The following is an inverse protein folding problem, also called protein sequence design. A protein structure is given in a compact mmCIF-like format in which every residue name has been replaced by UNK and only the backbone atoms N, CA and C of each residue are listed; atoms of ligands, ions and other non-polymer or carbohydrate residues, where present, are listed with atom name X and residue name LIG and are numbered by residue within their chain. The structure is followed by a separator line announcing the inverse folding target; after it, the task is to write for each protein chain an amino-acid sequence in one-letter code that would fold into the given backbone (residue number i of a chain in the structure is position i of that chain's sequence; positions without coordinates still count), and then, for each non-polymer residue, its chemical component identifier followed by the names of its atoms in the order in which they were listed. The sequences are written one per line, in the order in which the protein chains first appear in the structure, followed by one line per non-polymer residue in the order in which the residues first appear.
data_IF_958281002271
#
_entry.id   IF_958281002271
#
_cell.length_a   1.000
_cell.length_b   1.000
_cell.length_c   1.000
_cell.angle_alpha   90.00
_cell.angle_beta   90.00
_cell.angle_gamma   90.00
#
_symmetry.space_group_name_H-M   'P 1'
#
loop_
_entity.id
_entity.type
_entity.pdbx_description
1 polymer ?
#
# COMPACT_ATOMS: atom_id res chain seq x y z
N UNK A 1 9.46 42.33 -8.54
CA UNK A 1 8.00 42.90 -8.10
C UNK A 1 7.17 41.92 -6.80
N UNK A 2 7.04 41.70 -5.85
CA UNK A 2 6.80 40.77 -5.30
C UNK A 2 4.69 40.93 -5.17
N UNK A 3 4.78 39.84 -5.56
CA UNK A 3 3.35 39.59 -6.16
C UNK A 3 2.22 40.18 -5.13
N UNK A 4 1.67 41.03 -5.29
CA UNK A 4 0.79 41.99 -4.28
C UNK A 4 -0.56 40.98 -4.37
N UNK A 5 -0.70 40.26 -5.04
CA UNK A 5 -2.10 38.80 -4.97
C UNK A 5 -1.47 37.71 -4.16
N UNK A 6 -0.07 37.56 -3.79
CA UNK A 6 -0.36 36.33 -2.72
C UNK A 6 -0.62 37.50 -0.88
N UNK A 7 -0.98 38.78 -0.78
CA UNK A 7 -1.08 39.38 0.14
C UNK A 7 -3.00 38.94 0.57
N UNK A 8 -3.44 38.60 -0.53
CA UNK A 8 -5.18 39.14 -0.90
C UNK A 8 -5.66 37.65 -0.64
N UNK A 9 -5.11 36.39 -0.57
CA UNK A 9 -5.62 35.22 0.09
C UNK A 9 -7.03 34.93 0.75
N UNK A 10 -6.30 35.43 2.03
CA UNK A 10 -6.73 35.56 3.11
C UNK A 10 -8.71 35.72 2.68
N UNK A 11 -8.87 36.59 1.35
CA UNK A 11 -10.19 36.95 1.27
C UNK A 11 -10.66 35.98 0.47
N UNK A 12 -10.40 35.08 -0.08
CA UNK A 12 -10.89 34.10 -1.49
C UNK A 12 -11.58 33.06 0.07
N UNK A 13 -12.73 32.89 -0.47
CA UNK A 13 -13.58 31.53 0.13
C UNK A 13 -13.19 30.47 -0.42
N UNK A 14 -12.15 29.35 -0.08
CA UNK A 14 -11.68 28.36 -0.65
C UNK A 14 -12.86 27.25 -0.74
N UNK A 15 -13.88 27.53 -0.14
CA UNK A 15 -14.71 26.31 -0.51
C UNK A 15 -15.45 26.76 -1.55
N UNK A 16 -15.86 27.92 -2.06
CA UNK A 16 -16.87 27.87 -3.78
C UNK A 16 -15.71 28.37 -4.26
N UNK A 17 -14.11 28.77 -4.32
CA UNK A 17 -13.35 28.16 -5.48
C UNK A 17 -13.24 26.62 -5.82
N UNK A 18 -13.18 26.14 -4.76
CA UNK A 18 -13.62 24.61 -5.15
C UNK A 18 -14.37 24.59 -6.13
N UNK A 19 -15.84 24.36 -5.88
CA UNK A 19 -16.67 23.84 -6.46
C UNK A 19 -17.03 25.01 -7.63
N UNK A 20 -16.35 26.37 -8.05
CA UNK A 20 -15.99 26.91 -9.10
C UNK A 20 -15.20 26.09 -10.30
N UNK A 21 -13.93 25.26 -9.89
CA UNK A 21 -13.36 25.09 -10.30
C UNK A 21 -13.35 23.51 -10.72
N UNK A 22 -15.02 23.10 -10.62
CA UNK A 22 -15.70 21.81 -10.54
C UNK A 22 -15.09 20.49 -9.82
N UNK A 23 -14.56 20.93 -8.66
CA UNK A 23 -14.28 19.68 -7.29
C UNK A 23 -15.30 19.77 -6.71
N UNK A 24 -15.72 18.50 -6.84
CA UNK A 24 -17.04 17.49 -6.36
C UNK A 24 -17.09 17.64 -4.32
N UNK A 25 -17.66 18.36 -3.87
CA UNK A 25 -17.85 18.20 -2.50
C UNK A 25 -18.49 16.71 -1.83
N UNK A 26 -17.68 16.28 -0.96
CA UNK A 26 -18.08 14.82 -0.95
C UNK A 26 -18.64 14.37 0.64
N UNK A 27 -17.47 15.22 1.67
CA UNK A 27 -18.50 15.65 2.90
C UNK A 27 -17.89 17.20 3.27
N UNK A 28 -19.08 17.73 4.72
CA UNK A 28 -18.70 18.84 5.15
C UNK A 28 -18.70 18.36 6.39
N UNK A 29 -18.00 18.63 7.22
CA UNK A 29 -17.75 18.62 8.84
C UNK A 29 -17.65 19.72 9.41
N UNK A 30 -17.94 19.90 11.03
CA UNK A 30 -17.64 21.17 11.72
C UNK A 30 -16.23 21.62 11.45
N UNK A 31 -15.15 21.32 11.19
CA UNK A 31 -13.72 21.61 11.35
C UNK A 31 -13.22 21.41 9.80
N UNK A 32 -13.91 21.23 8.67
CA UNK A 32 -13.59 20.61 7.81
C UNK A 32 -14.47 20.31 6.69
N UNK A 33 -14.00 20.43 5.45
CA UNK A 33 -15.04 20.16 4.48
C UNK A 33 -13.84 19.19 3.13
N UNK A 34 -14.35 18.31 2.57
CA UNK A 34 -13.66 17.52 1.87
C UNK A 34 -14.50 17.28 0.07
N UNK A 35 -13.29 17.96 -0.92
CA UNK A 35 -13.49 17.59 -1.99
C UNK A 35 -13.03 16.52 -2.60
N UNK A 36 -13.32 16.26 -3.89
CA UNK A 36 -12.60 15.22 -4.54
C UNK A 36 -12.36 15.61 -6.19
N UNK A 37 -11.23 15.42 -7.16
CA UNK A 37 -11.47 15.66 -8.44
C UNK A 37 -10.66 14.50 -8.74
N UNK A 38 -10.77 13.48 -9.87
CA UNK A 38 -9.71 12.76 -10.53
C UNK A 38 -9.71 11.69 -9.69
N UNK A 39 -10.08 11.36 -8.29
CA UNK A 39 -10.05 10.27 -7.48
C UNK A 39 -8.92 11.11 -6.74
N UNK A 40 -8.70 11.86 -6.28
CA UNK A 40 -7.80 12.90 -5.52
C UNK A 40 -8.67 13.61 -4.40
N UNK A 41 -8.88 13.49 -3.04
CA UNK A 41 -9.01 13.97 -1.86
C UNK A 41 -8.14 15.41 -1.68
N UNK A 42 -9.05 16.39 -1.06
CA UNK A 42 -8.88 17.60 -1.05
C UNK A 42 -9.39 17.68 0.40
N UNK A 43 -8.86 18.58 1.51
CA UNK A 43 -9.53 19.05 2.71
C UNK A 43 -9.15 20.33 2.61
N UNK A 44 -10.32 20.86 2.87
CA UNK A 44 -10.44 22.91 3.03
C UNK A 44 -10.71 22.76 5.03
N UNK A 45 -9.87 23.66 5.45
CA UNK A 45 -10.32 23.88 6.56
C UNK A 45 -10.25 25.38 7.27
N UNK A 46 -10.15 25.82 7.70
CA UNK A 46 -10.63 27.62 8.50
C UNK A 46 -9.51 27.76 9.49
N UNK A 47 -8.23 28.50 9.42
CA UNK A 47 -7.76 28.47 10.60
C UNK A 47 -7.31 30.53 10.78
N UNK A 48 -6.62 30.21 11.71
CA UNK A 48 -6.76 32.46 11.92
C UNK A 48 -5.99 32.69 10.68
N UNK A 49 -5.38 32.61 10.03
CA UNK A 49 -4.93 32.68 8.89
C UNK A 49 -5.72 33.22 7.35
N UNK A 50 -7.07 32.57 7.69
CA UNK A 50 -8.10 32.37 6.58
C UNK A 50 -8.13 30.98 6.63
N UNK A 51 -8.81 30.55 4.98
CA UNK A 51 -8.29 28.97 4.49
C UNK A 51 -7.16 28.50 3.86
N UNK A 52 -7.18 27.44 4.39
CA UNK A 52 -6.15 26.64 3.69
C UNK A 52 -6.44 25.55 3.18
N UNK A 53 -6.12 24.84 2.56
CA UNK A 53 -6.68 23.15 1.93
C UNK A 53 -5.32 22.31 1.87
N UNK A 54 -5.15 21.06 2.13
CA UNK A 54 -4.35 20.38 1.81
C UNK A 54 -4.61 18.72 1.09
N UNK A 55 -3.69 18.13 -0.02
CA UNK A 55 -4.08 17.40 -0.44
C UNK A 55 -4.16 15.45 0.52
N UNK A 56 -4.94 15.14 0.76
CA UNK A 56 -5.09 13.67 1.62
C UNK A 56 -4.09 13.08 1.78
N UNK A 57 -2.59 13.09 0.67
CA UNK A 57 -1.90 12.31 0.94
C UNK A 57 -0.64 12.76 1.58
N UNK A 58 -1.07 14.33 2.08
CA UNK A 58 -0.19 15.42 2.63
C UNK A 58 -0.22 15.92 3.24
N UNK A 59 -1.12 15.33 4.27
CA UNK A 59 -2.03 16.82 5.42
C UNK A 59 -0.83 17.88 6.60
N UNK A 60 0.10 17.20 6.30
CA UNK A 60 1.24 18.85 6.42
C UNK A 60 1.63 20.12 5.79
N UNK A 61 1.11 19.63 4.64
CA UNK A 61 1.46 20.64 3.31
C UNK A 61 0.03 20.74 3.08
N UNK A 62 0.01 22.78 3.81
CA UNK A 62 -0.97 23.36 4.03
C UNK A 62 -0.79 24.26 2.83
N UNK A 63 -1.64 24.44 1.58
CA UNK A 63 -2.00 25.17 0.52
C UNK A 63 -2.78 26.13 0.71
N UNK A 64 -2.73 27.30 0.20
CA UNK A 64 -3.64 28.47 -0.42
C UNK A 64 -4.51 28.47 -1.07
N UNK A 65 -5.19 29.48 -1.35
CA UNK A 65 -6.21 29.81 -2.86
C UNK A 65 -5.30 30.13 -3.89
N UNK A 66 -3.89 30.90 -3.83
CA UNK A 66 -2.99 31.07 -4.67
C UNK A 66 -2.33 29.67 -5.12
N UNK A 67 -2.24 28.49 -4.28
CA UNK A 67 -1.47 27.24 -4.86
C UNK A 67 -2.90 26.61 -5.62
N UNK A 68 -3.84 26.71 -5.65
CA UNK A 68 -5.36 25.96 -6.43
C UNK A 68 -5.22 26.94 -7.62
N UNK A 69 -5.53 28.14 -7.69
CA UNK A 69 -5.22 29.15 -8.77
C UNK A 69 -3.82 28.40 -10.01
N UNK A 70 -2.37 28.47 -9.35
CA UNK A 70 -1.80 28.02 -9.86
C UNK A 70 -1.83 26.57 -10.37
N UNK A 71 -2.29 26.07 -9.80
CA UNK A 71 -2.44 24.61 -10.06
C UNK A 71 -3.44 24.01 -11.12
N UNK A 72 -4.62 25.07 -11.36
CA UNK A 72 -5.81 25.82 -12.18
C UNK A 72 -5.07 26.05 -13.24
N UNK A 73 -4.30 26.74 -13.41
CA UNK A 73 -3.76 27.89 -14.35
C UNK A 73 -2.94 27.21 -15.77
N UNK A 74 -2.13 25.70 -15.09
CA UNK A 74 -1.35 25.18 -15.07
C UNK A 74 -1.76 24.43 -15.90
N UNK A 75 -2.92 24.44 -16.11
CA UNK A 75 -3.37 22.76 -16.67
C UNK A 75 -4.09 22.94 -18.21
N UNK A 76 -4.79 24.77 -17.98
CA UNK A 76 -5.30 25.06 -19.15
C UNK A 76 -4.30 25.73 -20.24
N UNK A 77 -3.91 25.04 -21.13
CA UNK A 77 -3.47 25.81 -22.32
C UNK A 77 -4.07 26.86 -22.80
N UNK A 78 -3.14 27.61 -22.90
CA UNK A 78 -3.56 28.95 -23.49
C UNK A 78 -2.69 29.19 -24.64
N UNK A 79 -3.67 29.30 -25.76
CA UNK A 79 -3.45 29.54 -27.36
C UNK A 79 -2.16 31.16 -27.32
N UNK A 80 -2.14 32.03 -26.17
CA UNK A 80 -1.24 33.22 -26.43
C UNK A 80 0.31 32.80 -25.36
N UNK A 81 0.99 33.09 -25.98
CA UNK A 81 2.78 33.77 -25.44
C UNK A 81 2.66 34.42 -24.03
N UNK A 82 1.45 34.56 -23.25
CA UNK A 82 1.74 35.11 -22.00
C UNK A 82 2.32 33.84 -20.92
N UNK A 83 3.29 34.66 -20.10
CA UNK A 83 3.85 33.53 -18.91
C UNK A 83 3.15 33.26 -17.91
N UNK A 84 3.27 31.83 -17.61
CA UNK A 84 2.38 31.21 -16.96
C UNK A 84 2.13 32.41 -15.17
N UNK A 85 2.89 33.31 -14.67
CA UNK A 85 2.84 34.25 -13.93
C UNK A 85 1.28 35.63 -13.97
N UNK A 86 1.90 35.91 -15.18
CA UNK A 86 0.71 36.77 -16.15
C UNK A 86 -0.65 36.32 -15.58
N UNK A 87 -0.87 34.68 -16.23
CA UNK A 87 -1.62 34.25 -16.41
C UNK A 87 -2.28 33.94 -14.85
N UNK A 88 -1.54 33.48 -13.99
CA UNK A 88 -1.95 33.13 -12.48
C UNK A 88 -2.48 34.36 -11.85
N UNK A 89 -1.62 35.73 -12.57
CA UNK A 89 -2.38 37.43 -11.49
C UNK A 89 -3.55 37.61 -11.91
N UNK A 90 -3.75 37.17 -13.71
CA UNK A 90 -5.11 37.91 -14.04
C UNK A 90 -5.88 37.14 -13.66
N UNK A 91 -5.79 35.65 -13.18
CA UNK A 91 -6.90 34.56 -12.57
C UNK A 91 -7.22 35.11 -11.58
N UNK A 92 -6.21 35.07 -10.91
CA UNK A 92 -6.45 35.79 -9.32
C UNK A 92 -6.87 37.41 -8.98
N UNK A 93 -7.04 38.21 -9.91
CA UNK A 93 -7.49 39.27 -9.82
C UNK A 93 -8.98 39.00 -10.23
N UNK A 94 -9.57 38.20 -10.91
CA UNK A 94 -11.04 38.10 -11.52
C UNK A 94 -11.23 36.96 -10.20
N UNK A 95 -10.82 36.47 -10.07
CA UNK A 95 -11.37 35.68 -8.71
C UNK A 95 -11.83 36.68 -7.37
N UNK A 96 -10.47 37.87 -7.36
CA UNK A 96 -10.96 38.44 -6.22
C UNK A 96 -12.24 39.33 -6.55
N UNK A 97 -12.23 39.82 -8.06
CA UNK A 97 -13.19 41.16 -8.36
C UNK A 97 -14.92 40.10 -8.71
N UNK A 98 -14.54 38.66 -8.15
CA UNK A 98 -15.78 37.80 -8.30
C UNK A 98 -16.79 37.67 -6.63
N UNK A 99 -17.59 38.56 -6.40
CA UNK A 99 -18.35 38.98 -5.20
C UNK A 99 -18.65 37.12 -4.23
N UNK A 100 -19.07 36.56 -5.30
CA UNK A 100 -19.48 35.18 -4.75
C UNK A 100 -18.12 34.53 -4.43
N UNK A 101 -16.98 34.40 -4.73
CA UNK A 101 -15.86 33.65 -4.45
C UNK A 101 -15.14 34.39 -3.13
N UNK A 102 -15.68 35.23 -3.08
CA UNK A 102 -15.21 35.87 -1.74
C UNK A 102 -15.55 36.19 -0.29
N UNK A 103 -15.02 36.29 0.41
CA UNK A 103 -15.14 36.49 2.13
C UNK A 103 -16.27 37.52 2.41
N UNK A 104 -17.59 37.49 2.78
CA UNK A 104 -18.09 38.20 3.11
C UNK A 104 -17.70 38.79 4.18
N UNK A 105 -17.68 40.71 4.73
CA UNK A 105 -17.36 41.13 5.78
C UNK A 105 -18.08 40.80 7.25
N UNK A 106 -19.27 40.01 6.98
CA UNK A 106 -20.10 39.74 8.24
C UNK A 106 -20.31 37.92 7.81
N UNK A 107 -19.05 37.39 7.27
CA UNK A 107 -19.05 35.98 7.58
C UNK A 107 -19.20 35.34 9.01
N UNK A 108 -20.16 34.53 9.48
CA UNK A 108 -20.18 34.25 10.43
C UNK A 108 -19.30 32.78 10.91
N UNK A 109 -18.81 32.17 9.71
CA UNK A 109 -17.92 31.17 9.49
C UNK A 109 -18.92 29.62 9.66
N UNK A 110 -18.90 29.21 8.81
CA UNK A 110 -19.44 27.50 8.63
C UNK A 110 -18.24 26.55 9.20
N UNK A 111 -16.93 27.16 9.44
CA UNK A 111 -16.38 26.05 9.84
C UNK A 111 -15.75 26.70 11.45
N UNK A 112 -15.83 25.85 12.25
CA UNK A 112 -14.82 25.63 13.16
C UNK A 112 -13.52 26.09 13.15
N UNK A 113 -12.98 27.24 13.45
CA UNK A 113 -11.47 27.52 13.66
C UNK A 113 -10.71 26.13 14.19
N UNK A 114 -9.48 25.93 13.21
CA UNK A 114 -8.51 24.30 13.53
C UNK A 114 -6.88 25.47 13.83
N UNK A 115 -5.82 24.54 14.64
CA UNK A 115 -4.80 24.98 14.37
C UNK A 115 -3.99 24.72 12.61
N UNK A 116 -2.90 25.27 12.57
CA UNK A 116 -2.34 25.03 11.15
C UNK A 116 -1.58 23.67 11.24
N UNK A 117 -1.86 23.01 11.86
CA UNK A 117 -1.09 21.82 12.07
C UNK A 117 -2.14 20.47 12.25
N UNK A 118 -3.50 21.12 11.93
CA UNK A 118 -4.73 20.28 12.21
C UNK A 118 -4.53 19.22 10.62
N UNK A 119 -5.08 17.97 11.22
CA UNK A 119 -5.34 16.65 10.36
C UNK A 119 -6.35 16.38 10.49
N UNK A 120 -7.23 16.38 9.83
CA UNK A 120 -8.86 15.85 9.90
C UNK A 120 -8.60 14.35 10.05
N UNK A 121 -7.56 13.39 9.85
CA UNK A 121 -7.66 11.81 9.83
C UNK A 121 -7.58 11.93 11.34
N UNK A 122 -7.12 12.38 12.28
CA UNK A 122 -6.87 12.27 14.06
C UNK A 122 -8.51 12.58 14.31
N UNK A 123 -9.51 12.94 13.73
CA UNK A 123 -10.74 12.56 13.94
C UNK A 123 -11.55 11.72 13.95
N UNK A 124 -10.91 10.53 13.35
CA UNK A 124 -11.25 9.39 13.59
C UNK A 124 -11.05 8.33 14.22
N UNK A 125 -10.37 8.86 14.83
CA UNK A 125 -9.73 7.72 15.73
C UNK A 125 -10.56 7.70 17.66
N UNK A 126 -10.84 6.51 17.80
CA UNK A 126 -10.86 6.56 19.03
C UNK A 126 -9.82 5.20 20.41
N UNK A 127 -9.66 5.64 21.31
CA UNK A 127 -9.14 4.62 21.45
C UNK A 127 -9.22 3.00 21.78
N UNK A 128 -8.28 2.37 21.36
CA UNK A 128 -8.96 0.71 21.68
C UNK A 128 -8.95 0.47 22.71
N UNK A 129 -10.01 -0.32 23.30
CA UNK A 129 -10.07 -0.69 24.35
C UNK A 129 -9.70 -2.33 24.68
N UNK A 130 -9.41 -3.02 25.81
CA UNK A 130 -9.41 -4.67 25.86
C UNK A 130 -10.37 -5.26 26.14
N UNK A 131 -11.09 -6.32 25.51
CA UNK A 131 -12.35 -6.75 26.09
C UNK A 131 -12.09 -7.63 26.10
N UNK A 132 -10.71 -8.72 26.12
CA UNK A 132 -10.36 -10.33 26.45
C UNK A 132 -10.62 -11.19 25.43
N UNK A 133 -11.07 -10.89 24.41
CA UNK A 133 -11.89 -11.81 23.21
C UNK A 133 -11.32 -11.50 21.83
N UNK A 134 -11.16 -12.52 21.32
CA UNK A 134 -10.60 -12.75 19.77
C UNK A 134 -8.80 -12.03 19.63
N UNK A 135 -8.80 -12.43 17.88
CA UNK A 135 -8.17 -11.08 17.61
C UNK A 135 -7.08 -9.78 18.40
N UNK A 136 -8.12 -9.00 18.78
CA UNK A 136 -8.11 -7.76 19.39
C UNK A 136 -8.13 -7.96 21.04
N UNK A 137 -8.18 -8.72 21.52
CA UNK A 137 -8.79 -8.78 22.53
C UNK A 137 -8.17 -8.08 24.33
N UNK A 138 -6.48 -8.57 23.95
CA UNK A 138 -5.59 -7.80 24.25
C UNK A 138 -5.02 -6.47 23.50
N UNK A 139 -5.46 -6.10 22.40
CA UNK A 139 -4.91 -5.51 21.42
C UNK A 139 -3.95 -3.48 22.10
N UNK A 140 -4.59 -3.24 23.08
CA UNK A 140 -3.79 -2.45 23.54
C UNK A 140 -3.10 -2.47 25.01
N UNK A 141 -2.47 -3.76 25.03
CA UNK A 141 -1.27 -4.11 26.32
C UNK A 141 -0.17 -4.66 25.01
N UNK A 142 -0.20 -4.49 23.48
CA UNK A 142 0.40 -5.40 23.20
C UNK A 142 2.03 -4.10 22.47
N UNK A 143 3.01 -3.81 22.93
CA UNK A 143 3.30 -2.64 23.42
C UNK A 143 3.99 -2.70 21.32
N UNK A 144 4.15 -3.79 20.87
CA UNK A 144 4.69 -3.53 19.51
C UNK A 144 3.17 -2.73 18.51
N UNK A 145 1.89 -3.13 18.86
CA UNK A 145 0.99 -2.28 18.14
C UNK A 145 0.45 -0.94 19.15
N UNK A 146 0.99 -0.45 20.39
CA UNK A 146 0.53 0.71 20.83
C UNK A 146 0.74 2.26 19.82
N UNK A 147 -0.55 3.45 19.74
CA UNK A 147 -0.55 3.77 18.56
C UNK A 147 -0.56 3.65 17.28
N UNK A 148 -0.88 2.22 17.49
CA UNK A 148 -0.92 1.53 15.81
C UNK A 148 -2.08 0.91 15.51
N UNK A 149 -3.07 0.99 16.15
CA UNK A 149 -4.77 0.48 16.21
C UNK A 149 -5.28 0.91 17.25
N UNK A 150 -6.69 1.52 16.36
CA UNK A 150 -7.69 2.54 16.60
C UNK A 150 -9.17 1.68 16.63
N UNK A 151 -10.39 2.44 17.32
CA UNK A 151 -11.62 2.61 16.89
C UNK A 151 -12.05 3.49 15.90
N UNK A 152 -12.88 3.28 15.26
CA UNK A 152 -13.74 4.28 14.45
C UNK A 152 -14.56 4.45 15.36
N UNK A 153 -15.88 5.13 14.98
CA UNK A 153 -17.29 5.72 15.44
C UNK A 153 -18.26 4.30 15.23
N UNK A 154 -18.01 3.43 15.00
CA UNK A 154 -19.14 2.38 14.43
C UNK A 154 -18.25 1.10 15.46
N UNK A 155 -17.07 1.42 15.99
CA UNK A 155 -16.48 0.24 17.16
C UNK A 155 -15.52 -0.86 16.21
N UNK A 156 -15.23 -0.64 14.79
CA UNK A 156 -14.10 -0.87 13.52
C UNK A 156 -12.83 -1.07 13.68
N UNK A 157 -11.92 -1.63 13.86
CA UNK A 157 -10.49 -1.61 14.04
C UNK A 157 -10.00 -0.81 12.92
N UNK A 158 -9.23 0.39 12.88
CA UNK A 158 -8.57 1.26 11.88
C UNK A 158 -7.11 0.93 12.62
N UNK A 159 -6.54 1.07 11.49
CA UNK A 159 -4.81 0.92 11.33
C UNK A 159 -4.27 1.95 10.49
N UNK A 160 -3.50 3.07 11.34
CA UNK A 160 -3.12 4.49 10.54
C UNK A 160 -2.22 3.93 9.46
N UNK A 161 -2.52 4.96 8.26
CA UNK A 161 -1.41 4.95 6.98
C UNK A 161 -0.46 6.12 7.29
N UNK A 162 0.61 5.86 7.06
CA UNK A 162 1.57 6.85 7.48
C UNK A 162 2.31 6.68 5.67
N UNK A 163 2.42 8.38 5.33
CA UNK A 163 3.36 8.74 4.34
C UNK A 163 4.71 8.89 4.82
N UNK A 164 5.73 9.12 3.70
CA UNK A 164 7.26 9.48 4.02
C UNK A 164 7.70 10.49 5.08
N UNK A 165 6.55 11.38 5.24
CA UNK A 165 7.14 12.63 6.22
C UNK A 165 6.54 11.88 8.04
N UNK A 166 6.39 10.59 7.81
CA UNK A 166 5.47 10.12 9.04
C UNK A 166 4.27 10.66 9.50
N UNK A 167 3.55 10.97 8.61
CA UNK A 167 2.23 12.07 8.87
C UNK A 167 0.90 10.57 8.44
N UNK A 168 -0.15 10.67 9.18
CA UNK A 168 -0.76 9.63 9.04
C UNK A 168 -1.98 10.70 8.08
N UNK A 169 -2.07 9.66 6.96
CA UNK A 169 -2.57 10.43 5.49
C UNK A 169 -4.00 9.14 5.40
N UNK A 170 -4.58 8.89 6.14
CA UNK A 170 -5.41 7.40 5.85
C UNK A 170 -5.34 6.45 7.14
N UNK A 171 -6.39 5.99 6.73
CA UNK A 171 -6.14 4.39 7.64
C UNK A 171 -7.05 3.26 6.65
N UNK A 172 -6.60 2.04 7.21
CA UNK A 172 -6.86 0.46 6.49
C UNK A 172 -8.29 0.56 8.30
N UNK A 173 -9.21 -0.03 7.46
CA UNK A 173 -10.35 -0.19 8.15
C UNK A 173 -10.64 -2.07 8.64
N UNK A 174 -10.66 -3.04 9.43
CA UNK A 174 -11.29 -4.30 8.95
C UNK A 174 -12.71 -4.10 9.62
N UNK A 175 -13.53 -4.51 9.02
CA UNK A 175 -14.98 -4.69 8.51
C UNK A 175 -15.31 -6.04 8.80
N UNK A 176 -14.19 -6.90 9.29
CA UNK A 176 -14.47 -8.47 9.24
C UNK A 176 -13.51 -9.16 8.76
N UNK A 177 -14.02 -9.41 7.52
CA UNK A 177 -13.98 -10.42 6.36
C UNK A 177 -12.55 -10.07 5.22
N UNK A 178 -12.32 -8.21 5.34
CA UNK A 178 -11.64 -7.34 4.74
C UNK A 178 -11.15 -6.66 5.32
N UNK A 179 -9.52 -6.14 4.86
CA UNK A 179 -9.06 -4.89 5.68
C UNK A 179 -8.70 -3.70 4.28
N UNK A 180 -9.58 -2.97 4.19
CA UNK A 180 -9.18 -1.76 2.81
C UNK A 180 -9.18 -0.38 3.65
N UNK A 181 -8.70 0.37 2.78
CA UNK A 181 -8.68 1.60 2.51
C UNK A 181 -9.76 2.33 3.29
N UNK A 182 -9.86 3.24 4.11
CA UNK A 182 -10.74 4.17 5.11
C UNK A 182 -10.97 5.33 4.66
N UNK A 183 -12.75 5.53 3.82
CA UNK A 183 -12.82 7.11 3.29
C UNK A 183 -11.65 7.49 2.31
N UNK A 184 -11.42 8.63 2.62
CA UNK A 184 -10.43 9.24 1.59
C UNK A 184 -9.02 8.94 1.85
N UNK A 185 -8.62 7.89 2.11
CA UNK A 185 -7.33 7.59 2.65
C UNK A 185 -6.74 7.65 1.26
N UNK A 186 -5.34 8.41 1.52
CA UNK A 186 -4.56 8.01 0.62
C UNK A 186 -3.60 6.58 0.32
N UNK A 187 -3.91 5.76 0.40
CA UNK A 187 -3.44 4.25 0.32
C UNK A 187 -2.39 4.35 -0.60
N UNK A 188 -2.59 4.68 -2.04
CA UNK A 188 -1.56 4.46 -3.25
C UNK A 188 -0.07 4.94 -2.44
N UNK A 189 0.08 6.44 -1.41
CA UNK A 189 0.96 6.64 -0.94
C UNK A 189 1.47 6.71 0.30
N UNK A 190 1.06 5.52 0.82
CA UNK A 190 1.28 5.22 2.66
C UNK A 190 1.57 3.71 2.20
N UNK A 191 2.19 3.61 4.11
CA UNK A 191 1.86 2.33 4.71
C UNK A 191 1.79 1.63 6.27
N UNK A 192 1.29 0.83 6.55
CA UNK A 192 1.43 1.04 7.62
C UNK A 192 2.52 -0.10 8.51
N UNK A 193 2.88 0.42 9.61
CA UNK A 193 3.92 -0.46 10.16
C UNK A 193 3.62 0.16 11.74
N UNK A 194 4.28 -1.18 12.16
CA UNK A 194 4.18 -1.57 13.90
C UNK A 194 5.11 -0.54 14.78
N UNK A 195 4.68 -0.32 15.99
CA UNK A 195 5.86 0.57 16.71
C UNK A 195 7.17 0.28 16.21
N UNK A 196 8.60 0.48 16.58
CA UNK A 196 9.39 1.21 15.82
C UNK A 196 10.48 0.84 17.35
N UNK A 197 10.85 -0.60 17.38
CA UNK A 197 11.90 -0.48 18.23
C UNK A 197 13.38 -0.07 18.53
N UNK A 198 14.04 0.11 19.40
CA UNK A 198 15.32 0.78 19.54
C UNK A 198 16.36 0.49 18.30
N UNK A 199 16.17 -1.26 18.35
CA UNK A 199 17.06 -2.00 17.46
C UNK A 199 15.78 -2.75 16.91
N UNK A 200 16.18 -2.81 15.54
CA UNK A 200 15.56 -3.51 14.99
C UNK A 200 16.69 -4.21 13.63
N UNK A 201 15.75 -6.06 14.46
CA UNK A 201 16.85 -6.95 14.07
C UNK A 201 15.98 -8.07 12.73
N UNK A 202 14.63 -7.32 12.32
CA UNK A 202 14.12 -7.66 11.25
C UNK A 202 12.93 -6.56 10.90
N UNK A 203 12.37 -6.90 9.46
CA UNK A 203 11.47 -6.50 8.78
C UNK A 203 10.61 -7.14 8.12
N UNK A 204 9.31 -7.70 8.41
CA UNK A 204 8.02 -7.87 8.18
C UNK A 204 7.00 -7.82 7.44
N UNK A 205 7.18 -7.61 5.96
CA UNK A 205 5.99 -7.59 5.54
C UNK A 205 4.79 -8.47 5.03
N UNK A 206 3.49 -7.93 5.21
CA UNK A 206 2.13 -8.35 5.32
C UNK A 206 1.00 -7.73 4.34
N UNK A 207 0.01 -9.03 4.27
CA UNK A 207 -1.00 -8.21 3.43
C UNK A 207 -1.28 -7.11 3.88
N UNK A 208 -1.87 -6.86 5.15
CA UNK A 208 -2.60 -6.04 6.05
C UNK A 208 -2.20 -6.19 7.62
N UNK A 209 -2.59 -5.06 7.89
CA UNK A 209 -1.88 -5.09 10.14
C UNK A 209 -2.33 -6.29 10.46
N UNK A 210 -4.07 -6.57 10.57
CA UNK A 210 -4.64 -7.38 10.56
C UNK A 210 -4.05 -9.37 10.83
N UNK A 211 -3.13 -9.32 9.77
CA UNK A 211 -2.17 -10.83 9.40
C UNK A 211 -0.81 -10.42 10.18
N UNK A 212 -0.29 -9.52 10.25
CA UNK A 212 0.69 -8.76 10.75
C UNK A 212 0.19 -9.06 12.60
N UNK A 213 -0.52 -8.64 13.00
CA UNK A 213 -1.39 -8.91 14.79
C UNK A 213 -0.96 -10.47 14.92
N UNK A 214 -1.95 -11.49 13.83
CA UNK A 214 -1.70 -12.94 14.13
C UNK A 214 -0.88 -13.46 14.24
N UNK A 215 0.42 -12.84 13.16
CA UNK A 215 1.54 -13.48 13.03
C UNK A 215 2.30 -13.04 14.62
N UNK A 216 2.34 -11.82 15.19
CA UNK A 216 2.73 -11.27 16.44
C UNK A 216 2.21 -12.18 17.51
N UNK A 217 0.95 -12.58 17.61
CA UNK A 217 0.70 -13.34 18.47
C UNK A 217 0.98 -14.88 18.73
N UNK A 218 1.34 -15.02 17.63
CA UNK A 218 1.77 -16.81 17.40
C UNK A 218 3.48 -16.95 17.56
N UNK A 219 4.10 -15.78 17.06
CA UNK A 219 5.54 -16.10 17.67
C UNK A 219 6.44 -14.82 18.55
N UNK A 220 5.31 -13.96 18.78
CA UNK A 220 6.15 -12.96 20.09
C UNK A 220 7.81 -12.12 19.53
N UNK A 221 7.44 -12.17 18.14
CA UNK A 221 9.29 -11.92 17.58
C UNK A 221 9.60 -10.70 18.70
N UNK A 222 10.32 -10.13 19.14
CA UNK A 222 11.67 -8.95 19.89
C UNK A 222 12.16 -8.27 18.67
N UNK A 223 11.78 -6.89 18.81
CA UNK A 223 13.10 -6.48 18.06
C UNK A 223 12.30 -6.26 16.53
N UNK A 224 11.58 -6.39 16.42
CA UNK A 224 10.76 -6.55 14.62
C UNK A 224 9.68 -4.89 14.47
N UNK A 225 9.84 -4.61 12.98
CA UNK A 225 8.80 -4.24 12.65
C UNK A 225 8.02 -4.82 11.70
N UNK A 226 6.89 -5.28 11.88
CA UNK A 226 5.89 -5.19 10.78
C UNK A 226 5.59 -4.50 10.44
N UNK A 227 4.95 -4.74 8.74
CA UNK A 227 4.21 -3.35 7.96
C UNK A 227 3.49 -4.30 6.71
N UNK A 228 2.99 -3.03 6.73
CA UNK A 228 1.62 -3.54 5.29
C UNK A 228 1.71 -2.23 4.87
N UNK A 229 2.01 -2.52 3.43
CA UNK A 229 1.71 -1.68 2.17
C UNK A 229 0.21 -1.11 1.88
N UNK A 230 0.02 0.20 1.68
CA UNK A 230 -1.44 0.69 1.12
C UNK A 230 -1.68 -0.17 0.14
N UNK A 231 -0.72 0.31 -0.85
CA UNK A 231 -1.38 -0.28 -1.92
C UNK A 231 0.23 -0.81 -2.76
N UNK A 232 0.19 -1.88 -3.64
CA UNK A 232 1.50 -2.34 -4.20
C UNK A 232 1.70 -1.83 -5.22
N UNK A 233 2.49 -0.60 -5.24
CA UNK A 233 3.17 0.27 -6.76
C UNK A 233 4.51 0.62 -6.36
N UNK A 234 5.18 0.87 -7.21
CA UNK A 234 6.48 1.59 -7.92
C UNK A 234 6.51 2.34 -6.01
N UNK A 235 5.66 2.85 -5.67
CA UNK A 235 6.08 4.11 -4.99
C UNK A 235 6.35 3.30 -2.96
N UNK A 236 5.37 2.67 -2.68
CA UNK A 236 5.39 1.93 -1.85
C UNK A 236 6.41 0.73 -1.61
N UNK A 237 6.75 0.32 -2.78
CA UNK A 237 8.02 -0.66 -2.84
C UNK A 237 9.14 0.06 -2.22
N UNK A 238 8.87 1.42 -3.47
CA UNK A 238 10.42 2.30 -3.10
C UNK A 238 10.71 2.39 -1.48
N UNK A 239 9.91 3.00 -1.62
CA UNK A 239 9.93 3.60 0.37
C UNK A 239 10.40 2.12 1.02
N UNK A 240 9.47 1.18 0.70
CA UNK A 240 10.34 -0.70 1.43
C UNK A 240 11.66 -0.80 1.43
N UNK A 241 12.07 -0.48 0.52
CA UNK A 241 13.16 -0.75 0.24
C UNK A 241 14.29 0.65 0.86
N UNK A 242 14.05 1.57 0.78
CA UNK A 242 14.56 2.99 1.31
C UNK A 242 14.62 2.78 3.39
N UNK A 243 13.47 1.99 3.55
CA UNK A 243 13.13 1.73 5.50
C UNK A 243 14.31 0.76 5.65
N UNK A 244 14.47 -0.58 4.54
CA UNK A 244 15.54 -1.40 4.73
C UNK A 244 16.96 -1.15 4.49
N UNK A 245 17.29 -0.16 3.78
CA UNK A 245 18.46 0.38 3.44
C UNK A 245 18.67 1.63 5.17
N UNK A 246 17.87 2.28 5.32
CA UNK A 246 18.26 2.91 6.80
C UNK A 246 18.06 2.28 7.88
N UNK A 247 17.91 0.87 7.90
CA UNK A 247 17.46 0.30 9.02
C UNK A 247 19.09 -0.80 9.48
N UNK A 248 19.43 -0.41 8.03
CA UNK A 248 20.56 -2.02 7.84
C UNK A 248 20.22 -3.18 8.21
N UNK A 249 18.89 -3.53 8.21
CA UNK A 249 18.45 -5.00 7.60
C UNK A 249 18.66 -5.95 6.63
N UNK A 250 19.32 -7.18 6.47
CA UNK A 250 19.99 -7.82 5.22
C UNK A 250 18.61 -8.19 4.30
N UNK A 251 17.65 -8.34 4.74
CA UNK A 251 16.48 -9.24 4.12
C UNK A 251 15.14 -8.47 4.58
N UNK A 252 14.33 -8.36 3.66
CA UNK A 252 12.67 -7.86 4.41
C UNK A 252 11.99 -9.77 4.05
N UNK A 253 10.92 -10.07 5.39
CA UNK A 253 10.84 -11.25 5.57
C UNK A 253 9.20 -10.88 4.86
N UNK A 254 8.78 -11.52 3.61
CA UNK A 254 7.66 -11.24 2.65
C UNK A 254 6.64 -11.98 3.24
N UNK A 255 5.35 -11.79 3.12
CA UNK A 255 4.42 -12.83 3.80
C UNK A 255 3.13 -12.51 3.69
N UNK A 256 2.73 -12.21 2.27
CA UNK A 256 1.73 -11.74 1.67
C UNK A 256 0.88 -13.53 1.46
N UNK A 257 -0.04 -13.20 1.86
CA UNK A 257 -1.41 -14.14 1.77
C UNK A 257 -2.54 -13.65 1.24
N UNK A 258 -3.78 -14.99 1.11
CA UNK A 258 -5.19 -14.41 0.43
C UNK A 258 -6.21 -15.31 0.90
N UNK A 259 -7.08 -15.44 0.76
CA UNK A 259 -8.12 -16.65 1.06
C UNK A 259 -7.98 -17.53 0.59
N UNK A 260 -7.23 -17.98 -0.46
CA UNK A 260 -6.96 -19.15 -1.18
C UNK A 260 -5.24 -19.22 -1.28
N UNK A 261 -4.58 -20.26 -1.27
CA UNK A 261 -2.75 -20.03 -1.03
C UNK A 261 -2.57 -19.24 -2.38
N UNK A 262 -3.05 -19.69 -3.09
CA UNK A 262 -2.49 -19.35 -4.67
C UNK A 262 -2.37 -17.83 -4.65
N UNK A 263 -3.43 -17.32 -4.09
CA UNK A 263 -3.01 -15.25 -3.91
C UNK A 263 -2.58 -15.18 -3.30
N UNK A 264 -1.35 -15.59 -2.31
CA UNK A 264 -0.48 -15.28 -1.81
C UNK A 264 0.83 -15.27 -2.64
N UNK A 265 0.36 -15.89 -3.57
CA UNK A 265 1.65 -16.04 -4.29
C UNK A 265 1.92 -15.68 -5.66
N UNK A 266 0.23 -15.44 -5.87
CA UNK A 266 0.17 -14.40 -7.04
C UNK A 266 0.40 -12.93 -6.87
N UNK A 267 0.46 -12.21 -5.49
CA UNK A 267 0.42 -11.33 -4.81
C UNK A 267 1.95 -11.21 -4.38
N UNK A 268 2.94 -12.00 -4.35
CA UNK A 268 4.16 -12.30 -4.26
C UNK A 268 4.41 -11.60 -6.17
N UNK A 269 4.07 -12.74 -7.08
CA UNK A 269 4.44 -11.88 -8.04
C UNK A 269 4.42 -10.65 -8.83
N UNK A 270 3.19 -10.26 -8.19
CA UNK A 270 2.79 -8.61 -8.46
C UNK A 270 3.71 -7.75 -8.00
N UNK A 271 3.90 -8.50 -6.71
CA UNK A 271 5.18 -7.20 -6.20
C UNK A 271 6.36 -7.23 -6.58
N UNK A 272 6.48 -8.32 -7.15
CA UNK A 272 7.87 -8.61 -7.81
C UNK A 272 7.70 -7.51 -9.02
N UNK A 273 6.93 -6.80 -9.39
CA UNK A 273 6.71 -6.47 -10.52
C UNK A 273 7.31 -4.61 -10.35
N UNK A 274 7.38 -4.48 -9.12
CA UNK A 274 7.74 -3.19 -8.98
C UNK A 274 8.78 -2.83 -8.13
N UNK A 275 9.34 -3.72 -7.83
CA UNK A 275 10.78 -3.77 -7.09
C UNK A 275 11.88 -3.50 -8.06
N UNK A 276 11.86 -1.86 -8.24
CA UNK A 276 13.08 -1.33 -8.35
C UNK A 276 14.48 -2.23 -9.23
N UNK A 277 15.01 -1.71 -10.64
CA UNK A 277 15.50 -2.71 -11.11
C UNK A 277 15.70 -4.16 -11.54
N UNK A 278 14.27 -4.52 -10.90
CA UNK A 278 14.30 -6.10 -11.29
C UNK A 278 13.93 -6.75 -12.74
N UNK A 279 13.48 -5.49 -13.29
CA UNK A 279 13.35 -5.75 -14.87
C UNK A 279 11.83 -6.92 -15.06
N UNK A 280 11.26 -7.25 -14.11
CA UNK A 280 10.38 -8.20 -14.06
C UNK A 280 9.01 -7.48 -14.24
N UNK A 281 8.70 -8.33 -15.39
CA UNK A 281 7.28 -7.68 -16.14
C UNK A 281 6.41 -9.01 -16.14
N UNK A 282 5.17 -8.53 -16.02
CA UNK A 282 3.99 -9.59 -15.79
C UNK A 282 2.63 -9.02 -16.91
N UNK A 283 2.58 -10.41 -17.74
CA UNK A 283 1.27 -9.94 -18.13
C UNK A 283 0.80 -11.28 -18.26
N UNK A 284 -1.05 -10.97 -18.11
CA UNK A 284 -1.63 -12.00 -17.94
C UNK A 284 -2.22 -12.12 -19.17
N UNK A 285 -2.73 -13.81 -19.44
CA UNK A 285 -3.59 -13.96 -20.58
C UNK A 285 -4.67 -14.95 -20.31
N UNK A 286 -5.83 -15.13 -21.09
CA UNK A 286 -6.76 -15.82 -21.06
C UNK A 286 -6.81 -17.33 -20.20
N UNK A 287 -5.59 -17.71 -20.57
CA UNK A 287 -4.67 -19.27 -20.14
C UNK A 287 -3.78 -19.05 -19.36
N UNK A 288 -2.85 -18.20 -18.73
CA UNK A 288 -1.50 -18.47 -18.48
C UNK A 288 -1.10 -16.82 -18.37
N UNK A 289 -0.15 -16.96 -17.51
CA UNK A 289 1.20 -15.94 -17.24
C UNK A 289 1.92 -15.74 -17.77
N UNK A 290 2.56 -14.90 -18.54
CA UNK A 290 4.06 -14.32 -19.48
C UNK A 290 4.79 -13.51 -18.75
N UNK A 291 5.54 -14.19 -18.40
CA UNK A 291 6.50 -13.26 -17.28
C UNK A 291 7.84 -13.05 -17.98
N UNK A 292 8.74 -11.94 -18.25
CA UNK A 292 9.52 -11.28 -18.56
C UNK A 292 10.71 -11.09 -17.21
N UNK A 293 11.67 -11.21 -17.18
CA UNK A 293 13.26 -10.84 -16.71
C UNK A 293 14.26 -10.91 -17.46
N UNK A 294 15.30 -10.31 -16.64
CA UNK A 294 16.72 -9.72 -17.43
C UNK A 294 17.49 -11.55 -17.01
N UNK A 295 18.42 -11.77 -18.02
CA UNK A 295 18.87 -13.42 -17.26
C UNK A 295 19.89 -13.27 -16.53
N UNK A 296 20.05 -11.95 -15.96
CA UNK A 296 21.26 -12.04 -14.45
C UNK A 296 22.61 -13.21 -14.37
N UNK A 297 22.85 -13.54 -13.45
CA UNK A 297 24.39 -14.36 -13.32
C UNK A 297 23.71 -15.71 -13.74
N UNK A 298 24.55 -16.57 -14.84
CA UNK A 298 24.61 -17.64 -15.36
C UNK A 298 24.51 -19.09 -14.24
N UNK A 299 24.84 -18.94 -13.46
CA UNK A 299 24.35 -19.78 -12.25
C UNK A 299 23.39 -19.46 -11.84
N UNK A 300 22.71 -18.39 -11.66
CA UNK A 300 21.06 -18.49 -10.74
C UNK A 300 20.62 -18.80 -12.05
N UNK A 301 20.48 -18.26 -13.45
CA UNK A 301 19.50 -18.93 -14.66
C UNK A 301 19.78 -20.60 -14.45
N UNK A 302 21.14 -21.10 -14.52
CA UNK A 302 21.19 -22.51 -14.60
C UNK A 302 20.08 -23.37 -13.40
N UNK A 303 19.94 -22.56 -12.44
CA UNK A 303 19.10 -23.37 -10.95
C UNK A 303 18.01 -23.20 -11.52
N UNK A 304 17.46 -21.74 -12.18
CA UNK A 304 16.14 -21.54 -12.12
C UNK A 304 15.88 -22.42 -13.18
N UNK A 305 16.43 -22.72 -14.15
CA UNK A 305 16.04 -23.80 -15.36
C UNK A 305 16.00 -25.09 -14.73
N UNK A 306 16.91 -25.43 -14.57
CA UNK A 306 16.72 -26.89 -13.97
C UNK A 306 15.58 -27.00 -12.93
N UNK A 307 14.99 -25.99 -12.09
CA UNK A 307 13.54 -26.14 -11.08
C UNK A 307 12.62 -26.28 -11.80
N UNK A 308 12.23 -25.97 -13.25
CA UNK A 308 11.51 -25.76 -14.45
C UNK A 308 11.77 -26.85 -15.16
N UNK A 309 12.58 -27.62 -15.29
CA UNK A 309 12.94 -28.75 -15.91
C UNK A 309 12.62 -30.08 -15.11
N UNK A 310 12.59 -30.23 -13.98
CA UNK A 310 12.67 -31.00 -12.83
C UNK A 310 10.75 -30.83 -12.58
N UNK A 311 10.22 -29.70 -12.49
CA UNK A 311 8.87 -29.55 -12.11
C UNK A 311 8.01 -30.12 -13.80
N UNK A 312 8.54 -30.12 -15.21
CA UNK A 312 7.94 -30.65 -15.93
C UNK A 312 8.10 -32.32 -16.23
N UNK A 313 8.96 -32.66 -15.81
CA UNK A 313 9.30 -33.91 -15.57
C UNK A 313 8.58 -34.70 -14.66
N UNK A 314 8.54 -34.15 -13.16
CA UNK A 314 7.80 -34.89 -12.42
C UNK A 314 6.56 -34.63 -12.80
N UNK A 315 5.77 -34.11 -13.51
CA UNK A 315 4.44 -33.64 -14.05
C UNK A 315 4.10 -34.57 -15.40
N UNK A 316 5.06 -34.43 -15.90
CA UNK A 316 4.96 -35.72 -17.73
C UNK A 316 4.88 -37.07 -16.38
N UNK A 317 5.79 -37.67 -15.33
CA UNK A 317 5.16 -38.27 -14.78
C UNK A 317 4.08 -38.80 -14.49
N UNK A 318 3.13 -38.07 -13.67
CA UNK A 318 2.17 -37.79 -12.96
C UNK A 318 0.99 -38.46 -13.85
N UNK A 319 1.84 -37.81 -15.34
CA UNK A 319 0.34 -38.21 -16.44
C UNK A 319 0.14 -39.45 -16.75
N UNK A 320 1.53 -39.88 -16.94
CA UNK A 320 1.75 -41.16 -17.00
C UNK A 320 1.16 -41.83 -16.28
N UNK A 321 1.20 -41.86 -15.00
CA UNK A 321 0.28 -42.68 -13.90
C UNK A 321 -1.06 -43.21 -14.08
N UNK A 322 -1.72 -42.10 -15.09
CA UNK A 322 -3.30 -41.91 -15.56
C UNK A 322 -3.44 -42.30 -16.71
N UNK A 323 -2.34 -42.23 -17.54
CA UNK A 323 -2.81 -42.25 -18.87
C UNK A 323 -1.65 -43.35 -19.31
N UNK A 324 -1.51 -44.55 -20.44
CA UNK A 324 -0.77 -45.39 -20.78
C UNK A 324 -0.01 -44.35 -22.23
N UNK A 325 -0.04 -43.47 -22.43
CA UNK A 325 0.26 -42.87 -23.55
C UNK A 325 0.79 -41.18 -22.70
N UNK A 326 1.47 -40.12 -22.92
CA UNK A 326 2.22 -39.09 -22.31
C UNK A 326 1.03 -38.11 -23.99
N UNK A 327 0.10 -37.62 -23.33
CA UNK A 327 -0.76 -36.55 -23.49
C UNK A 327 -0.12 -35.00 -23.76
N UNK A 328 0.60 -34.91 -24.50
CA UNK A 328 1.93 -33.54 -24.83
C UNK A 328 0.83 -32.52 -24.88
N UNK A 329 -0.11 -32.66 -25.42
CA UNK A 329 -1.19 -31.14 -25.08
C UNK A 329 -1.37 -30.89 -23.88
N UNK A 330 -1.61 -31.60 -22.81
CA UNK A 330 -1.96 -31.23 -21.90
C UNK A 330 -0.78 -31.13 -20.85
N UNK A 331 0.47 -31.56 -21.03
CA UNK A 331 1.69 -31.09 -20.83
C UNK A 331 1.96 -29.75 -21.26
N UNK A 332 2.01 -29.28 -22.38
CA UNK A 332 2.30 -28.17 -23.32
C UNK A 332 1.41 -27.32 -22.30
N UNK A 333 -0.22 -27.51 -21.88
CA UNK A 333 -0.93 -26.72 -21.12
C UNK A 333 -0.58 -26.34 -19.51
N UNK A 334 -0.36 -27.51 -18.78
CA UNK A 334 0.24 -27.34 -17.23
C UNK A 334 1.51 -27.68 -16.78
N UNK A 335 2.69 -26.99 -18.34
CA UNK A 335 4.24 -27.18 -17.80
C UNK A 335 4.66 -25.53 -17.87
N UNK A 336 5.60 -25.75 -17.74
CA UNK A 336 6.28 -24.14 -17.45
C UNK A 336 7.50 -23.97 -18.27
N UNK A 337 6.75 -23.19 -19.31
CA UNK A 337 8.06 -22.76 -20.60
C UNK A 337 9.02 -21.60 -20.76
N UNK A 338 10.09 -22.15 -20.99
CA UNK A 338 11.44 -20.96 -20.65
C UNK A 338 11.65 -21.38 -22.17
N UNK A 339 11.80 -19.94 -22.51
CA UNK A 339 12.73 -19.12 -23.90
C UNK A 339 13.61 -18.14 -23.56
N UNK A 340 14.65 -18.06 -23.82
CA UNK A 340 15.69 -16.78 -23.78
C UNK A 340 15.21 -16.38 -25.12
N UNK A 341 15.18 -14.45 -25.01
CA UNK A 341 15.39 -13.89 -25.88
C UNK A 341 16.41 -12.85 -25.82
N UNK A 342 17.64 -13.01 -26.31
CA UNK A 342 18.67 -12.18 -26.33
C UNK A 342 19.31 -12.09 -24.92
N UNK A 343 18.66 -10.68 -24.11
CA UNK A 343 19.21 -10.80 -22.66
C UNK A 343 18.22 -10.98 -21.46
N UNK A 344 17.03 -11.33 -21.72
CA UNK A 344 15.89 -11.96 -21.38
C UNK A 344 15.54 -12.94 -21.38
N UNK A 345 14.48 -13.35 -20.23
CA UNK A 345 13.94 -14.29 -20.29
C UNK A 345 12.71 -14.42 -20.38
N UNK A 346 12.06 -15.25 -21.04
CA UNK A 346 10.51 -15.40 -21.40
C UNK A 346 10.22 -16.71 -20.82
N UNK A 347 9.38 -16.59 -19.48
CA UNK A 347 8.56 -17.79 -19.31
C UNK A 347 6.96 -17.49 -19.13
N UNK A 348 6.92 -18.85 -19.89
CA UNK A 348 4.86 -18.87 -19.94
C UNK A 348 4.82 -19.63 -18.77
N UNK A 349 4.01 -19.49 -17.49
CA UNK A 349 3.74 -20.20 -16.59
C UNK A 349 2.04 -20.39 -16.81
N UNK A 350 1.60 -21.70 -16.36
CA UNK A 350 -0.01 -21.73 -16.39
C UNK A 350 -0.92 -21.63 -15.06
N UNK A 351 -1.96 -21.41 -14.97
CA UNK A 351 -2.60 -21.15 -13.88
C UNK A 351 -3.14 -21.81 -12.95
N UNK A 352 -1.60 -22.92 -12.46
CA UNK A 352 -1.40 -23.66 -11.64
C UNK A 352 -0.73 -23.59 -10.79
N UNK A 353 -1.73 -23.98 -9.32
CA UNK A 353 -0.69 -23.48 -8.04
C UNK A 353 0.66 -23.69 -7.32
N UNK A 354 0.97 -25.01 -8.02
CA UNK A 354 2.40 -25.50 -7.68
C UNK A 354 3.32 -24.99 -8.83
N UNK A 355 2.77 -24.48 -10.17
CA UNK A 355 3.40 -23.74 -10.96
C UNK A 355 4.11 -22.96 -10.48
N UNK A 356 3.02 -21.61 -9.96
CA UNK A 356 3.00 -20.55 -9.41
C UNK A 356 4.17 -20.70 -8.80
N UNK A 357 3.64 -21.61 -7.73
CA UNK A 357 4.85 -21.53 -6.25
C UNK A 357 6.05 -21.83 -6.57
N UNK A 358 6.30 -22.50 -7.59
CA UNK A 358 7.17 -23.01 -8.02
C UNK A 358 8.08 -22.04 -8.52
N UNK A 359 7.62 -21.60 -9.40
CA UNK A 359 8.34 -19.88 -9.99
C UNK A 359 8.25 -18.76 -8.61
N UNK A 360 7.68 -18.60 -8.11
CA UNK A 360 7.71 -17.56 -6.67
C UNK A 360 9.25 -18.09 -5.86
N UNK A 361 9.14 -19.61 -5.67
CA UNK A 361 10.51 -20.26 -5.18
C UNK A 361 12.08 -20.25 -5.74
N UNK A 362 11.80 -20.09 -7.22
CA UNK A 362 12.74 -20.03 -7.91
C UNK A 362 13.07 -18.93 -8.18
N UNK A 363 12.10 -17.85 -8.35
CA UNK A 363 12.75 -16.77 -8.63
C UNK A 363 13.46 -15.74 -7.53
N UNK A 364 12.92 -16.09 -6.55
CA UNK A 364 13.38 -15.27 -5.08
C UNK A 364 14.73 -15.99 -4.48
N UNK A 365 14.62 -17.77 -4.56
CA UNK A 365 15.70 -17.87 -4.57
C UNK A 365 17.52 -17.89 -5.17
N UNK A 366 16.79 -17.36 -6.40
CA UNK A 366 17.93 -17.35 -7.71
C UNK A 366 18.53 -15.78 -7.75
N UNK A 367 17.33 -15.14 -7.54
CA UNK A 367 17.31 -13.54 -7.88
C UNK A 367 17.06 -12.32 -6.77
N UNK A 368 16.59 -12.98 -6.17
CA UNK A 368 16.40 -11.93 -5.01
C UNK A 368 16.57 -12.12 -3.28
N UNK A 369 17.52 -13.59 -3.35
CA UNK A 369 17.76 -13.99 -1.98
C UNK A 369 18.75 -13.14 -1.38
N UNK A 370 19.36 -12.17 -1.90
CA UNK A 370 20.13 -11.09 -0.83
C UNK A 370 19.48 -9.91 -0.05
N UNK A 371 17.75 -10.03 -0.57
CA UNK A 371 17.29 -8.74 -0.12
C UNK A 371 15.88 -8.99 0.38
N UNK A 372 15.38 -10.59 -0.21
CA UNK A 372 13.84 -10.96 0.02
C UNK A 372 14.31 -12.54 0.82
N UNK A 373 13.55 -13.07 2.41
CA UNK A 373 13.08 -14.08 2.40
C UNK A 373 11.63 -14.11 2.45
N UNK A 374 10.84 -15.59 2.15
CA UNK A 374 9.67 -15.44 2.07
C UNK A 374 8.97 -16.61 3.01
N UNK A 375 7.95 -15.73 3.93
CA UNK A 375 7.28 -16.92 4.80
C UNK A 375 5.55 -16.96 4.18
N UNK A 376 5.39 -18.08 4.47
CA UNK A 376 3.93 -18.52 4.16
C UNK A 376 3.40 -19.57 4.92
N UNK A 377 2.01 -19.19 5.89
CA UNK A 377 1.70 -19.93 6.62
C UNK A 377 0.98 -21.70 5.83
N UNK A 378 0.77 -22.45 6.84
CA UNK A 378 0.00 -23.79 6.90
C UNK A 378 -0.81 -23.67 6.56
N UNK A 379 -1.78 -22.68 6.72
CA UNK A 379 -3.63 -22.49 6.47
C UNK A 379 -3.07 -21.84 5.08
N UNK A 380 -4.27 -20.91 4.81
CA UNK A 380 -4.56 -20.18 3.65
C UNK A 380 -3.60 -18.54 3.95
N UNK A 381 -3.98 -17.83 5.23
CA UNK A 381 -3.42 -16.65 6.17
C UNK A 381 -3.23 -16.60 7.45
N UNK A 382 -2.38 -16.14 8.04
CA UNK A 382 -1.99 -16.01 9.21
C UNK A 382 -3.15 -16.03 10.39
N UNK A 383 -3.89 -15.22 9.93
CA UNK A 383 -5.09 -15.20 11.07
C UNK A 383 -5.80 -16.40 11.37
N UNK A 384 -6.23 -17.21 10.23
CA UNK A 384 -6.78 -18.41 9.98
C UNK A 384 -5.83 -19.56 11.01
N UNK A 385 -4.62 -19.56 10.75
CA UNK A 385 -3.26 -20.09 11.14
C UNK A 385 -3.29 -19.88 13.60
N UNK A 386 -3.82 -18.67 13.11
CA UNK A 386 -4.00 -18.03 14.41
C UNK A 386 -5.22 -18.32 15.22
N UNK A 387 -6.51 -18.58 14.67
CA UNK A 387 -8.11 -19.00 15.03
C UNK A 387 -7.45 -21.21 15.37
N UNK A 388 -6.43 -21.63 14.38
CA UNK A 388 -6.20 -23.11 14.76
C UNK A 388 -5.33 -23.62 15.73
N UNK A 389 -4.42 -22.21 16.22
CA UNK A 389 -4.30 -22.29 17.78
C UNK A 389 -4.66 -22.02 18.47
N UNK A 390 -5.90 -21.17 18.66
CA UNK A 390 -6.70 -21.03 19.99
C UNK A 390 -7.29 -21.64 20.42
N UNK A 391 -7.83 -22.80 19.49
CA UNK A 391 -8.74 -24.02 19.42
C UNK A 391 -8.07 -25.25 19.62
N UNK A 392 -6.87 -25.16 19.59
CA UNK A 392 -5.94 -26.32 20.12
C UNK A 392 -5.18 -26.02 21.62
N UNK A 393 -5.43 -26.55 22.38
CA UNK A 393 -5.08 -26.83 23.88
C UNK A 393 -3.63 -26.78 23.81
N UNK A 394 -2.77 -26.48 24.60
CA UNK A 394 -1.23 -26.24 25.00
C UNK A 394 -0.71 -27.28 25.00
N UNK A 395 -0.70 -27.69 23.68
CA UNK A 395 0.03 -29.64 23.84
C UNK A 395 0.80 -29.76 22.63
N UNK A 396 1.49 -28.20 21.74
CA UNK A 396 2.42 -28.61 20.73
C UNK A 396 3.68 -27.62 20.72
N UNK A 397 4.91 -28.48 20.55
CA UNK A 397 5.72 -28.26 19.91
C UNK A 397 6.23 -26.79 19.72
N UNK A 398 7.20 -25.66 20.52
CA UNK A 398 7.13 -24.21 19.71
C UNK A 398 7.58 -24.48 18.07
N UNK A 399 6.68 -23.80 17.56
CA UNK A 399 7.10 -24.15 16.20
C UNK A 399 7.67 -23.12 15.87
N UNK A 400 9.44 -23.60 14.88
CA UNK A 400 10.21 -23.03 14.72
C UNK A 400 9.98 -21.57 13.36
N UNK A 401 9.98 -20.29 13.45
CA UNK A 401 9.74 -19.46 12.25
C UNK A 401 10.34 -20.15 10.74
N UNK A 402 11.91 -21.11 11.10
CA UNK A 402 12.64 -21.46 10.13
C UNK A 402 11.57 -22.35 9.37
N UNK A 403 10.61 -23.20 9.82
CA UNK A 403 9.58 -24.06 8.78
C UNK A 403 8.82 -23.69 7.96
N UNK A 404 8.29 -22.11 8.26
CA UNK A 404 7.62 -20.94 7.29
C UNK A 404 8.12 -20.82 6.71
N UNK A 405 9.34 -20.89 6.28
CA UNK A 405 10.14 -20.47 4.81
C UNK A 405 10.01 -21.18 3.78
N UNK A 406 9.47 -20.47 2.69
CA UNK A 406 9.30 -21.86 1.18
C UNK A 406 10.52 -22.00 0.78
N UNK A 407 11.67 -21.18 1.14
CA UNK A 407 13.28 -21.66 0.53
C UNK A 407 13.81 -21.75 1.34
N UNK A 408 14.31 -22.90 2.05
CA UNK A 408 15.51 -23.42 3.15
C UNK A 408 16.79 -23.50 2.30
#
# INVERSE_FOLDING_TARGET
MMNKWLVEDYRIHLPKLFEHLGFQSIRTEKTHRIFENAGLYYIVIYTEEGFLYYKAQRPKEKLSATDLITEHVSKIEGVQKEMLWDKVAAYHTKVLETDALTISRDWKGEFKKVPKDFNHFDSYRLPIQNNGEGLYGDAADLPSFTGRMFLNEKGEILFPLFNMQNTVCGYFVDAGKNVAPYRESAAKHALWYSNIPKKIDGLFLFKNPKEALAFHKKFQLKNVVYMALGEINSQTTDILFQIRQTVKVDKIMLSFTGEKKIEGYLRDLHFITFIKDSGFKLSLTDRDMVLRFPIGDKKAFSRFYDHTKRYNKELAQSFLRYNNILDQHRLNRYGISVSKNEESIKVRLPLETNAIKLLVWSYYKNYLNKAIDILKPKSGNWYSEWETMEHRSKSGKEVQLKEYRIAL
#
